data_IF_528258945326
#
_entry.id   IF_528258945326
#
_cell.length_a   1.000
_cell.length_b   1.000
_cell.length_c   1.000
_cell.angle_alpha   90.00
_cell.angle_beta   90.00
_cell.angle_gamma   90.00
#
_symmetry.space_group_name_H-M   'P 1'
#
loop_
_entity.id
_entity.type
_entity.pdbx_description
1 polymer ?
#
# COMPACT_ATOMS: atom_id res chain seq x y z
N UNK A 1 23.53 -9.49 25.04
CA UNK A 1 22.95 -9.74 24.14
C UNK A 1 22.57 -8.75 22.83
N UNK A 2 22.39 -7.42 23.62
CA UNK A 2 22.10 -6.32 22.11
C UNK A 2 23.08 -5.73 21.74
N UNK A 3 24.01 -5.55 22.44
CA UNK A 3 25.11 -5.06 21.61
C UNK A 3 26.21 -5.92 20.10
N UNK A 4 25.96 -7.02 20.61
CA UNK A 4 26.38 -7.96 19.74
C UNK A 4 25.34 -8.26 18.47
N UNK A 5 24.10 -8.31 18.58
CA UNK A 5 22.97 -7.73 17.54
C UNK A 5 23.31 -6.10 16.92
N UNK A 6 23.80 -5.27 17.31
CA UNK A 6 23.71 -4.07 16.38
C UNK A 6 24.95 -4.35 15.63
N UNK A 7 26.23 -4.85 16.45
CA UNK A 7 27.84 -4.50 14.93
C UNK A 7 27.18 -6.12 14.62
N UNK A 8 26.42 -6.84 14.40
CA UNK A 8 26.23 -7.69 13.14
C UNK A 8 25.42 -7.39 12.35
N UNK A 9 24.26 -6.15 12.64
CA UNK A 9 23.80 -5.50 11.70
C UNK A 9 24.79 -4.47 10.85
N UNK A 10 25.57 -3.62 11.70
CA UNK A 10 26.21 -2.65 10.92
C UNK A 10 27.48 -3.77 10.07
N UNK A 11 27.56 -4.65 10.33
CA UNK A 11 28.63 -5.97 9.40
C UNK A 11 27.73 -6.14 8.64
N UNK A 12 26.51 -6.75 8.20
CA UNK A 12 25.73 -7.16 7.22
C UNK A 12 25.20 -5.84 6.47
N UNK A 13 25.36 -4.95 6.77
CA UNK A 13 24.53 -3.68 6.30
C UNK A 13 26.06 -3.37 5.29
N UNK A 14 26.84 -3.16 5.95
CA UNK A 14 28.00 -2.64 5.41
C UNK A 14 28.73 -3.50 4.26
N UNK A 15 28.66 -4.81 4.27
CA UNK A 15 28.69 -5.88 3.27
C UNK A 15 27.58 -5.50 2.34
N UNK A 16 26.82 -5.61 2.41
CA UNK A 16 25.47 -5.75 1.32
C UNK A 16 25.17 -4.14 0.63
N UNK A 17 25.96 -3.29 1.25
CA UNK A 17 25.37 -1.91 0.75
C UNK A 17 25.59 -1.77 -0.49
N UNK A 18 26.71 -2.32 -1.50
CA UNK A 18 26.82 -2.48 -3.07
C UNK A 18 25.37 -3.44 -3.59
N UNK A 19 25.97 -4.46 -3.12
CA UNK A 19 24.83 -5.49 -3.36
C UNK A 19 23.24 -5.03 -3.59
N UNK A 20 22.96 -3.99 -2.74
CA UNK A 20 21.52 -3.65 -1.90
C UNK A 20 20.75 -2.57 -3.26
N UNK A 21 22.21 -1.55 -3.28
CA UNK A 21 21.91 -0.61 -4.70
C UNK A 21 21.62 -1.48 -5.90
N UNK A 22 22.47 -2.01 -6.68
CA UNK A 22 22.80 -2.95 -7.91
C UNK A 22 20.75 -3.28 -7.81
N UNK A 23 20.79 -4.37 -6.34
CA UNK A 23 19.51 -5.08 -6.59
C UNK A 23 18.36 -4.09 -6.73
N UNK A 24 18.07 -3.12 -5.81
CA UNK A 24 17.05 -1.89 -6.18
C UNK A 24 17.04 -1.49 -7.33
N UNK A 25 17.98 -1.16 -8.23
CA UNK A 25 17.91 -0.39 -9.66
C UNK A 25 17.61 -1.84 -10.35
N UNK A 26 17.87 -3.13 -10.25
CA UNK A 26 17.39 -4.28 -11.24
C UNK A 26 15.80 -4.10 -11.00
N UNK A 27 16.00 -4.25 -9.65
CA UNK A 27 14.03 -4.23 -9.84
C UNK A 27 13.32 -3.50 -9.82
N UNK A 28 13.74 -2.00 -10.54
CA UNK A 28 12.99 -0.87 -10.91
C UNK A 28 12.92 -0.80 -12.09
N UNK A 29 13.94 -1.49 -13.27
CA UNK A 29 14.35 -1.98 -14.54
C UNK A 29 13.48 -2.97 -14.35
N UNK A 30 13.31 -3.63 -14.30
CA UNK A 30 12.18 -5.17 -14.18
C UNK A 30 11.18 -4.23 -14.09
N UNK A 31 10.38 -3.87 -13.24
CA UNK A 31 8.95 -2.68 -12.90
C UNK A 31 8.45 -1.92 -13.76
N UNK A 32 9.74 -0.53 -15.00
CA UNK A 32 9.59 -0.43 -15.94
C UNK A 32 9.53 -1.42 -17.12
N UNK A 33 9.76 -2.42 -16.95
CA UNK A 33 9.65 -3.45 -18.26
C UNK A 33 10.91 -3.22 -19.08
N UNK A 34 12.06 -2.70 -18.68
CA UNK A 34 13.15 -2.69 -19.35
C UNK A 34 14.08 -4.27 -19.49
N UNK A 35 13.89 -4.97 -18.13
CA UNK A 35 14.68 -6.40 -18.73
C UNK A 35 13.90 -7.73 -18.50
N UNK A 36 13.90 -8.12 -19.82
CA UNK A 36 13.18 -9.27 -20.26
C UNK A 36 14.34 -10.25 -19.55
N UNK A 37 13.32 -11.47 -19.18
CA UNK A 37 14.53 -12.62 -18.90
C UNK A 37 14.94 -13.65 -20.31
N UNK A 38 14.60 -12.97 -21.51
CA UNK A 38 14.89 -14.21 -22.95
C UNK A 38 15.64 -13.20 -23.30
N UNK A 39 17.01 -13.65 -23.67
CA UNK A 39 18.18 -13.28 -24.48
C UNK A 39 17.54 -13.26 -26.57
N UNK A 40 16.09 -13.32 -26.48
CA UNK A 40 16.30 -13.00 -27.93
C UNK A 40 15.72 -11.18 -28.27
N UNK A 41 16.68 -10.71 -28.82
CA UNK A 41 16.50 -9.21 -29.09
C UNK A 41 16.02 -8.38 -28.83
N UNK A 42 16.44 -7.23 -27.97
CA UNK A 42 15.96 -5.86 -28.04
C UNK A 42 15.30 -5.39 -28.88
N UNK A 43 13.93 -5.43 -29.05
CA UNK A 43 13.12 -4.54 -29.57
C UNK A 43 13.11 -4.07 -28.72
N UNK A 44 13.40 -2.68 -28.95
CA UNK A 44 12.68 -1.10 -28.10
C UNK A 44 11.39 -1.37 -27.89
N UNK A 45 10.84 -1.51 -26.56
CA UNK A 45 9.55 -1.28 -26.69
C UNK A 45 9.36 -0.01 -26.23
N UNK A 46 8.40 0.06 -27.93
CA UNK A 46 7.56 1.50 -28.36
C UNK A 46 6.61 0.95 -27.44
N UNK A 47 6.27 2.16 -26.88
CA UNK A 47 4.75 1.87 -25.75
C UNK A 47 3.67 1.16 -27.20
N UNK A 48 2.38 0.55 -26.82
CA UNK A 48 1.86 -0.04 -28.03
C UNK A 48 1.59 1.80 -28.25
N UNK A 49 1.11 1.83 -29.75
CA UNK A 49 0.72 3.16 -30.23
C UNK A 49 -0.48 3.58 -29.70
N UNK A 50 -1.36 2.67 -28.98
CA UNK A 50 -2.74 3.47 -28.83
C UNK A 50 -2.44 4.35 -26.94
N UNK A 51 -1.34 4.13 -26.73
CA UNK A 51 -1.51 4.62 -25.09
C UNK A 51 -1.26 6.25 -25.61
N UNK A 52 -0.22 6.19 -26.83
CA UNK A 52 0.30 7.49 -26.71
C UNK A 52 -1.55 8.89 -27.40
N UNK A 53 -2.55 8.05 -27.58
CA UNK A 53 -3.67 8.92 -28.02
C UNK A 53 -4.60 8.89 -26.60
N UNK A 54 -4.61 8.82 -25.68
CA UNK A 54 -5.33 9.09 -24.42
C UNK A 54 -4.35 9.90 -23.34
N UNK A 55 -4.85 10.49 -22.31
CA UNK A 55 -3.92 10.86 -20.87
C UNK A 55 -3.53 9.82 -20.39
N UNK A 56 -2.39 9.48 -19.59
CA UNK A 56 -1.96 8.55 -18.73
C UNK A 56 -2.84 8.36 -17.41
N UNK A 57 -2.62 7.59 -16.69
CA UNK A 57 -3.71 7.09 -15.47
C UNK A 57 -2.85 6.85 -14.60
N UNK A 58 -2.82 7.70 -13.09
CA UNK A 58 -2.02 7.56 -12.26
C UNK A 58 -3.15 7.16 -10.89
N UNK A 59 -3.75 5.57 -10.62
CA UNK A 59 -4.38 5.21 -9.69
C UNK A 59 -3.46 5.15 -8.08
N UNK A 60 -4.21 5.81 -7.44
CA UNK A 60 -3.85 5.98 -6.18
C UNK A 60 -4.64 5.01 -5.35
N UNK A 61 -4.18 3.42 -4.87
CA UNK A 61 -4.93 2.90 -3.44
C UNK A 61 -4.69 2.83 -2.42
N UNK A 62 -5.79 3.50 -1.92
CA UNK A 62 -5.64 4.11 -0.21
C UNK A 62 -6.14 3.51 0.60
N UNK A 63 -5.56 3.58 1.90
CA UNK A 63 -6.40 2.70 3.05
C UNK A 63 -4.96 1.95 4.08
N UNK A 64 -5.65 1.94 5.18
CA UNK A 64 -4.69 1.24 6.07
C UNK A 64 -4.35 0.22 5.95
N UNK A 65 -3.49 -0.14 6.99
CA UNK A 65 -2.68 -1.44 6.88
C UNK A 65 -3.51 -2.90 6.97
N UNK A 66 -3.60 -3.66 6.08
CA UNK A 66 -5.06 -4.66 6.30
C UNK A 66 -6.66 -4.21 6.10
N UNK A 67 -6.51 -3.07 5.41
CA UNK A 67 -7.98 -2.42 4.71
C UNK A 67 -8.98 -3.29 3.39
N UNK A 68 -7.67 -4.74 3.28
CA UNK A 68 -8.38 -4.79 2.15
C UNK A 68 -8.49 -4.59 0.26
N UNK A 69 -7.04 -3.60 0.34
CA UNK A 69 -6.55 -2.86 -0.88
C UNK A 69 -7.06 -3.77 -1.89
N UNK A 70 -5.90 -5.01 -1.52
CA UNK A 70 -5.79 -6.14 -2.59
C UNK A 70 -6.44 -6.72 -3.47
N UNK A 71 -7.79 -6.68 -2.50
CA UNK A 71 -9.08 -7.44 -2.99
C UNK A 71 -10.07 -6.68 -3.83
N UNK A 72 -9.78 -4.98 -3.50
CA UNK A 72 -10.41 -4.35 -4.56
C UNK A 72 -9.83 -3.84 -5.48
N UNK A 73 -8.56 -3.77 -5.33
CA UNK A 73 -7.70 -3.89 -6.77
C UNK A 73 -7.49 -5.18 -7.45
N UNK A 74 -8.05 -6.23 -7.50
CA UNK A 74 -8.11 -7.49 -8.32
C UNK A 74 -9.48 -7.47 -8.91
N UNK A 75 -10.76 -6.71 -8.28
CA UNK A 75 -11.83 -6.08 -9.22
C UNK A 75 -11.71 -5.12 -10.25
N UNK A 76 -10.68 -4.14 -9.79
CA UNK A 76 -10.37 -2.85 -10.64
C UNK A 76 -9.78 -3.04 -11.59
N UNK A 77 -9.00 -4.27 -11.18
CA UNK A 77 -7.88 -4.62 -12.65
C UNK A 77 -8.91 -5.30 -13.86
N UNK A 78 -9.94 -5.92 -13.34
CA UNK A 78 -10.79 -6.39 -14.56
C UNK A 78 -12.08 -5.68 -14.78
N UNK A 79 -11.91 -4.24 -14.62
CA UNK A 79 -12.76 -3.29 -15.20
C UNK A 79 -11.77 -3.33 -16.68
N UNK A 80 -12.96 -2.72 -17.98
CA UNK A 80 -12.51 -2.96 -19.21
C UNK A 80 -11.02 -1.67 -19.56
N UNK A 81 -10.95 -0.88 -19.03
CA UNK A 81 -9.66 -0.13 -18.74
C UNK A 81 -8.60 -1.01 -18.59
N UNK A 82 -8.68 -1.44 -17.47
CA UNK A 82 -7.39 -1.81 -16.42
C UNK A 82 -6.86 -3.30 -17.34
N UNK A 83 -7.90 -4.37 -17.96
CA UNK A 83 -8.01 -5.12 -18.25
C UNK A 83 -7.12 -5.15 -19.50
N UNK A 84 -7.04 -3.95 -20.71
CA UNK A 84 -6.13 -3.70 -21.75
C UNK A 84 -4.92 -2.58 -21.26
N UNK A 85 -4.32 -1.81 -20.34
CA UNK A 85 -3.61 -1.59 -19.66
C UNK A 85 -2.71 -2.01 -18.66
N UNK A 86 -3.50 -2.77 -17.73
CA UNK A 86 -2.83 -2.99 -16.80
C UNK A 86 -1.80 -4.26 -17.11
N UNK A 87 -1.10 -4.75 -17.80
CA UNK A 87 -0.19 -5.65 -18.57
C UNK A 87 0.74 -4.64 -18.86
N UNK A 88 0.55 -3.11 -18.99
CA UNK A 88 1.81 -2.15 -19.12
C UNK A 88 2.12 -1.08 -18.26
N UNK A 89 0.88 -1.35 -17.07
CA UNK A 89 1.02 0.08 -16.15
C UNK A 89 2.65 -0.55 -15.16
N UNK A 90 2.95 0.82 -14.51
CA UNK A 90 4.07 0.18 -13.31
C UNK A 90 2.99 0.82 -12.06
N UNK A 91 3.32 -0.71 -11.19
CA UNK A 91 2.69 -0.90 -10.36
C UNK A 91 4.09 -0.52 -9.03
N UNK A 92 3.75 0.27 -8.23
CA UNK A 92 4.38 0.59 -6.91
C UNK A 92 3.63 0.21 -5.91
N UNK A 93 4.46 -0.60 -5.18
CA UNK A 93 4.18 -1.22 -3.66
C UNK A 93 5.56 -0.87 -2.90
N UNK A 94 5.72 -0.17 -1.88
CA UNK A 94 6.77 -0.02 -1.12
C UNK A 94 7.52 -1.28 -0.60
N UNK A 95 6.18 -2.56 -0.24
CA UNK A 95 6.04 -3.56 0.25
C UNK A 95 7.03 -4.53 -0.13
N UNK A 96 6.61 -4.44 -1.22
CA UNK A 96 7.54 -5.80 -2.55
C UNK A 96 8.88 -5.10 -2.51
N UNK A 97 9.49 -4.48 -2.85
CA UNK A 97 10.86 -3.71 -2.33
C UNK A 97 11.49 -4.42 -0.95
N UNK A 98 10.32 -4.29 0.17
CA UNK A 98 11.18 -4.94 1.64
C UNK A 98 11.66 -6.16 0.63
N UNK A 99 10.57 -7.02 0.38
CA UNK A 99 10.69 -8.82 -0.36
C UNK A 99 11.75 -8.91 -0.49
N UNK A 100 12.25 -8.13 -1.70
CA UNK A 100 13.55 -7.95 -2.63
C UNK A 100 14.85 -7.97 -2.29
N UNK A 101 14.57 -6.98 -0.91
CA UNK A 101 16.13 -6.24 -0.30
C UNK A 101 17.16 -7.50 0.53
N UNK A 102 17.86 -7.62 0.03
CA UNK A 102 19.01 -8.22 0.45
C UNK A 102 19.41 -8.30 1.44
N UNK A 103 19.44 -7.38 2.57
CA UNK A 103 19.63 -7.52 3.47
C UNK A 103 18.03 -8.06 4.39
N UNK A 104 16.85 -7.47 4.04
CA UNK A 104 15.62 -8.15 4.62
C UNK A 104 16.05 -9.50 4.41
N UNK A 105 16.25 -10.25 3.20
CA UNK A 105 16.32 -11.60 3.13
C UNK A 105 17.52 -12.64 3.99
N UNK A 106 18.54 -11.46 4.02
CA UNK A 106 19.68 -12.08 5.15
C UNK A 106 19.38 -12.40 6.28
N UNK A 107 18.16 -11.40 7.07
CA UNK A 107 18.26 -11.41 8.47
C UNK A 107 16.90 -12.23 8.34
N UNK A 108 15.93 -13.09 7.50
CA UNK A 108 15.03 -12.95 7.72
C UNK A 108 14.97 -14.74 8.09
N UNK A 109 16.27 -14.94 6.89
CA UNK A 109 16.79 -16.69 6.54
C UNK A 109 17.07 -17.33 7.82
N UNK A 110 17.72 -16.39 9.23
CA UNK A 110 18.26 -16.73 10.00
C UNK A 110 17.50 -16.70 11.46
N UNK A 111 16.13 -16.91 11.38
CA UNK A 111 15.10 -16.86 12.46
C UNK A 111 14.18 -15.99 12.68
N UNK A 112 13.33 -16.40 13.63
CA UNK A 112 12.01 -15.70 13.82
C UNK A 112 12.14 -15.14 15.06
N UNK A 113 12.93 -14.24 15.58
CA UNK A 113 12.68 -13.50 16.72
C UNK A 113 12.29 -11.88 16.41
N UNK A 114 12.98 -11.35 15.54
CA UNK A 114 12.47 -9.88 15.13
C UNK A 114 12.17 -9.01 14.39
N UNK A 115 11.02 -10.14 13.46
CA UNK A 115 10.55 -9.59 12.03
C UNK A 115 10.38 -8.42 12.18
N UNK A 116 9.66 -7.46 12.98
CA UNK A 116 9.32 -5.97 12.83
C UNK A 116 10.39 -5.46 13.09
N UNK A 117 11.37 -5.91 13.68
CA UNK A 117 12.71 -4.94 13.91
C UNK A 117 13.21 -4.49 12.70
N UNK A 118 13.13 -5.83 11.60
CA UNK A 118 14.16 -6.15 10.35
C UNK A 118 13.23 -5.19 9.28
N UNK A 119 12.16 -5.77 9.32
CA UNK A 119 11.28 -4.64 8.24
C UNK A 119 11.34 -3.34 8.68
N UNK A 120 11.31 -2.40 9.23
CA UNK A 120 11.54 -1.09 10.44
C UNK A 120 12.66 -0.67 9.74
N UNK A 121 14.07 -1.74 9.21
CA UNK A 121 15.39 -1.12 9.37
C UNK A 121 15.73 -1.12 7.44
N UNK A 122 14.68 -1.38 6.86
CA UNK A 122 14.66 -1.61 5.46
C UNK A 122 13.69 -0.67 5.28
N UNK A 123 12.77 0.00 5.91
CA UNK A 123 11.40 0.90 5.32
C UNK A 123 12.29 2.05 4.79
N UNK A 124 13.01 2.72 5.19
CA UNK A 124 13.22 3.68 4.41
C UNK A 124 13.94 3.90 2.88
N UNK A 125 14.82 2.83 2.62
CA UNK A 125 15.07 2.45 1.67
C UNK A 125 13.90 1.41 0.36
N UNK A 126 13.34 0.71 0.97
CA UNK A 126 12.04 0.98 -0.06
C UNK A 126 10.96 1.77 -0.27
N UNK A 127 11.10 2.58 0.64
CA UNK A 127 10.13 3.74 0.37
C UNK A 127 10.77 4.99 -0.61
N UNK A 128 12.14 4.57 -0.58
CA UNK A 128 13.22 5.47 -1.35
C UNK A 128 12.61 4.86 -2.99
N UNK A 129 13.25 3.55 -2.91
CA UNK A 129 13.06 2.68 -4.34
C UNK A 129 11.49 3.20 -5.24
N UNK A 130 10.43 2.75 -4.22
CA UNK A 130 9.24 3.20 -4.79
C UNK A 130 8.93 4.40 -5.27
N UNK A 131 9.65 5.41 -4.36
CA UNK A 131 9.15 6.74 -5.10
C UNK A 131 10.66 7.53 -5.98
N UNK A 132 11.67 6.77 -6.22
CA UNK A 132 12.61 6.46 -7.91
C UNK A 132 11.37 6.17 -8.48
N UNK A 133 11.01 4.78 -8.45
CA UNK A 133 10.22 4.05 -9.22
C UNK A 133 9.02 5.16 -9.89
N UNK A 134 8.12 5.61 -8.89
CA UNK A 134 7.20 6.54 -9.45
C UNK A 134 7.54 7.88 -10.20
N UNK A 135 8.59 8.60 -9.08
CA UNK A 135 8.84 9.66 -10.10
C UNK A 135 9.05 9.78 -11.88
N UNK A 136 9.86 8.52 -12.20
CA UNK A 136 10.43 7.97 -13.27
C UNK A 136 9.45 7.61 -14.26
N UNK A 137 8.11 6.57 -13.22
CA UNK A 137 7.00 6.40 -14.50
C UNK A 137 6.91 7.40 -14.63
N UNK A 138 6.09 8.14 -13.96
CA UNK A 138 5.06 9.79 -14.35
C UNK A 138 6.03 10.23 -15.12
N UNK A 139 7.65 10.63 -14.63
CA UNK A 139 8.20 11.37 -16.04
C UNK A 139 8.13 10.69 -16.98
N UNK A 140 7.88 9.79 -17.48
CA UNK A 140 7.85 8.82 -18.87
C UNK A 140 6.26 8.92 -19.28
N UNK A 141 5.59 9.14 -18.76
CA UNK A 141 3.82 9.03 -19.26
C UNK A 141 3.11 7.67 -19.08
N UNK A 142 4.38 6.50 -17.86
CA UNK A 142 3.42 5.68 -17.75
C UNK A 142 1.98 5.63 -17.17
N UNK A 143 0.91 4.57 -17.57
CA UNK A 143 0.45 4.22 -16.56
C UNK A 143 1.01 3.97 -15.45
N UNK A 144 0.28 4.05 -14.00
CA UNK A 144 0.62 3.91 -12.86
C UNK A 144 -0.63 3.13 -11.89
N UNK A 145 0.00 2.29 -11.12
CA UNK A 145 -0.98 1.99 -9.99
C UNK A 145 -0.07 1.97 -8.60
N UNK A 146 -0.49 2.86 -7.71
CA UNK A 146 0.59 3.05 -6.52
C UNK A 146 -0.41 2.30 -5.38
N UNK A 147 0.23 1.52 -4.90
CA UNK A 147 -0.60 0.76 -3.62
C UNK A 147 0.29 1.37 -2.17
N UNK A 148 -0.63 2.31 -1.58
CA UNK A 148 0.55 2.47 -0.31
C UNK A 148 -1.09 3.07 0.72
N UNK A 149 -0.63 3.37 1.80
CA UNK A 149 -1.66 3.75 2.93
C UNK A 149 -2.23 5.01 2.28
N UNK A 150 -1.80 6.01 1.55
CA UNK A 150 -1.99 7.90 1.39
C UNK A 150 -2.22 7.83 2.98
N UNK A 151 -1.50 7.68 4.17
CA UNK A 151 -1.61 8.00 5.39
C UNK A 151 -1.10 9.51 5.35
N UNK A 152 -0.06 9.87 4.65
CA UNK A 152 0.76 10.99 4.84
C UNK A 152 0.21 12.20 3.88
N UNK A 153 -0.74 12.99 4.28
CA UNK A 153 -1.08 14.29 3.46
C UNK A 153 -0.06 15.18 2.26
N UNK A 154 0.93 15.40 3.34
CA UNK A 154 2.30 16.60 2.37
C UNK A 154 2.49 15.91 1.50
N UNK A 155 2.52 14.26 1.27
CA UNK A 155 3.46 13.24 0.44
C UNK A 155 2.23 13.32 -0.57
N UNK A 156 1.13 12.61 -0.18
CA UNK A 156 0.37 12.51 -1.43
C UNK A 156 0.13 13.93 -2.35
N UNK A 157 -0.36 14.77 -1.33
CA UNK A 157 -0.60 16.54 -2.30
C UNK A 157 0.34 16.70 -3.14
N UNK A 158 1.52 16.61 -2.58
CA UNK A 158 2.89 17.10 -3.61
C UNK A 158 2.96 16.24 -4.72
N UNK A 159 2.36 14.80 -4.46
CA UNK A 159 2.77 13.91 -5.51
C UNK A 159 1.20 13.85 -6.85
N UNK A 160 0.49 14.49 -6.30
CA UNK A 160 -0.41 14.82 -7.09
C UNK A 160 -0.27 16.03 -8.24
N UNK A 161 0.32 17.22 -7.09
CA UNK A 161 1.12 18.07 -7.73
C UNK A 161 1.76 17.68 -8.52
N UNK A 162 3.31 17.24 -8.46
CA UNK A 162 3.63 16.61 -9.31
C UNK A 162 3.12 16.03 -10.56
N UNK A 163 2.59 15.08 -10.16
CA UNK A 163 1.55 14.45 -11.34
C UNK A 163 0.90 15.53 -12.18
N UNK A 164 0.03 16.32 -12.27
CA UNK A 164 -0.03 17.53 -12.77
C UNK A 164 0.58 18.19 -13.47
N UNK A 165 1.57 18.16 -13.35
CA UNK A 165 3.00 18.79 -14.23
C UNK A 165 4.25 18.29 -14.56
N UNK A 166 4.13 16.94 -14.70
CA UNK A 166 5.32 16.20 -15.26
C UNK A 166 5.21 16.26 -16.68
N UNK A 167 3.58 16.79 -17.43
CA UNK A 167 3.69 16.46 -18.67
C UNK A 167 4.35 18.15 -19.52
N UNK A 168 4.96 18.53 -18.37
CA UNK A 168 5.12 19.78 -18.87
C UNK A 168 7.04 20.29 -18.59
N UNK A 169 6.80 19.95 -17.16
CA UNK A 169 8.12 19.66 -16.40
C UNK A 169 9.11 18.33 -16.12
N UNK A 170 10.30 17.93 -15.86
CA UNK A 170 10.37 17.14 -14.85
C UNK A 170 10.89 17.06 -14.02
N UNK A 171 10.59 15.91 -13.01
CA UNK A 171 11.05 16.14 -11.75
C UNK A 171 11.86 15.00 -11.31
N UNK A 172 12.75 15.25 -9.92
CA UNK A 172 12.93 14.17 -9.40
C UNK A 172 12.79 13.84 -8.36
N UNK A 173 13.23 12.97 -7.59
CA UNK A 173 13.24 13.02 -6.13
C UNK A 173 13.84 13.83 -4.96
N UNK A 174 13.04 14.77 -4.09
CA UNK A 174 13.70 15.59 -3.21
C UNK A 174 14.30 14.92 -1.79
N UNK A 175 14.33 15.78 -1.19
CA UNK A 175 15.35 14.92 0.41
C UNK A 175 14.07 14.14 1.42
N UNK A 176 12.58 14.41 0.94
CA UNK A 176 11.66 13.74 1.48
C UNK A 176 11.43 14.74 3.04
N UNK A 177 11.19 14.35 4.06
CA UNK A 177 10.55 14.03 5.58
C UNK A 177 12.07 14.56 5.89
N UNK A 178 12.65 15.65 6.64
CA UNK A 178 14.11 15.59 7.33
C UNK A 178 13.54 16.37 8.47
N UNK A 179 14.27 16.55 9.92
CA UNK A 179 13.97 17.68 10.77
C UNK A 179 15.83 17.59 10.90
N UNK A 180 16.20 18.62 10.95
CA UNK A 180 17.45 19.15 11.28
C UNK A 180 17.70 19.29 12.77
N UNK A 181 18.90 19.39 12.89
CA UNK A 181 19.65 19.55 13.52
C UNK A 181 19.06 20.76 15.05
N UNK A 182 18.57 21.90 14.37
CA UNK A 182 18.25 22.84 14.89
C UNK A 182 16.52 22.58 14.79
N UNK A 183 15.98 21.74 14.92
CA UNK A 183 14.62 21.18 15.22
C UNK A 183 13.43 21.71 13.61
N UNK A 184 14.53 22.59 12.77
CA UNK A 184 13.53 22.95 11.54
C UNK A 184 13.27 21.43 10.86
N UNK A 185 12.26 21.74 9.95
CA UNK A 185 11.12 20.39 9.41
C UNK A 185 11.57 21.17 7.87
N UNK A 186 12.35 20.26 7.01
CA UNK A 186 12.23 20.12 5.39
C UNK A 186 11.41 18.88 5.21
N UNK A 187 10.37 19.25 4.53
CA UNK A 187 9.64 18.48 3.62
C UNK A 187 9.08 18.58 2.09
N UNK A 188 10.14 18.01 1.60
CA UNK A 188 9.79 18.31 0.19
C UNK A 188 10.23 17.08 -0.95
N UNK A 189 9.01 16.40 -0.97
CA UNK A 189 9.30 14.95 -1.40
C UNK A 189 9.52 14.85 -3.23
N UNK A 190 9.39 16.06 -3.87
CA UNK A 190 9.50 16.08 -5.38
C UNK A 190 10.09 17.45 -5.84
N UNK A 191 11.37 17.40 -6.40
CA UNK A 191 11.65 18.47 -7.03
C UNK A 191 11.66 18.93 -8.45
N UNK A 192 11.95 20.41 -9.04
CA UNK A 192 11.96 19.92 -10.46
C UNK A 192 12.97 20.42 -10.84
N UNK A 193 13.47 19.82 -12.14
CA UNK A 193 14.58 19.71 -12.86
C UNK A 193 14.58 20.84 -13.59
N UNK A 194 15.51 22.12 -13.63
CA UNK A 194 15.56 23.26 -14.65
C UNK A 194 16.19 22.64 -15.40
N UNK A 195 15.45 23.62 -16.68
CA UNK A 195 16.43 23.58 -17.77
C UNK A 195 15.93 22.06 -18.64
N UNK A 196 15.36 20.84 -18.09
CA UNK A 196 14.39 19.89 -18.60
C UNK A 196 13.47 20.21 -19.13
N UNK A 197 12.93 19.90 -20.17
CA UNK A 197 11.19 19.92 -20.94
C UNK A 197 11.52 18.40 -21.36
N UNK A 198 9.90 18.04 -21.22
CA UNK A 198 9.38 16.60 -21.19
C UNK A 198 10.39 16.19 -22.19
N UNK A 199 10.39 15.43 -23.34
CA UNK A 199 10.69 14.55 -24.58
C UNK A 199 9.44 15.03 -24.94
N UNK A 200 9.71 14.89 -26.65
CA UNK A 200 7.85 15.74 -27.57
C UNK A 200 8.41 13.49 -27.57
N UNK A 201 6.70 13.01 -27.96
CA UNK A 201 6.75 11.24 -28.82
C UNK A 201 6.35 12.00 -29.92
N UNK A 202 7.16 11.24 -30.72
CA UNK A 202 6.39 11.75 -31.97
C UNK A 202 5.70 13.19 -32.35
N UNK A 203 6.76 13.84 -31.87
CA UNK A 203 6.39 15.76 -31.76
C UNK A 203 5.25 16.28 -31.59
N UNK A 204 4.82 15.49 -30.40
CA UNK A 204 3.35 15.84 -30.30
C UNK A 204 3.47 16.39 -28.63
N UNK A 205 2.88 16.92 -27.49
CA UNK A 205 2.78 17.31 -26.45
C UNK A 205 2.74 16.20 -25.70
N UNK A 206 2.93 15.67 -24.44
CA UNK A 206 2.48 14.36 -23.21
C UNK A 206 1.27 15.37 -22.94
N UNK A 207 0.72 14.70 -22.74
CA UNK A 207 -0.61 14.72 -22.14
C UNK A 207 -0.70 14.86 -20.62
N UNK A 208 -1.44 15.42 -20.35
CA UNK A 208 -1.88 15.11 -18.66
C UNK A 208 -2.69 14.47 -18.08
N UNK A 209 -1.89 13.81 -16.63
CA UNK A 209 -2.69 12.56 -15.97
C UNK A 209 -3.91 12.63 -15.94
N UNK A 210 -4.59 11.84 -16.11
CA UNK A 210 -5.90 11.38 -15.15
C UNK A 210 -5.90 10.89 -13.49
N UNK A 211 -6.11 11.40 -12.86
CA UNK A 211 -5.77 10.95 -11.67
C UNK A 211 -6.93 10.04 -10.50
N UNK A 212 -6.66 9.45 -10.15
CA UNK A 212 -7.69 8.37 -9.83
C UNK A 212 -7.63 7.66 -8.83
N UNK A 213 -8.50 8.12 -7.61
CA UNK A 213 -8.67 7.39 -6.25
C UNK A 213 -9.18 6.46 -5.87
N UNK A 214 -8.94 5.26 -5.42
CA UNK A 214 -9.68 4.48 -4.62
C UNK A 214 -9.37 4.35 -3.14
N UNK A 215 -10.32 4.51 -2.50
CA UNK A 215 -10.17 4.35 -0.76
C UNK A 215 -10.65 3.10 -0.56
N UNK A 216 -10.19 2.63 0.56
CA UNK A 216 -10.69 1.03 1.07
C UNK A 216 -10.45 1.47 2.30
N UNK A 217 -11.71 1.26 3.51
CA UNK A 217 -11.75 1.43 4.72
C UNK A 217 -12.35 0.27 4.98
N UNK A 218 -12.13 0.05 6.65
CA UNK A 218 -12.69 -1.11 6.95
C UNK A 218 -12.85 -1.34 9.07
N UNK A 219 -13.42 -1.78 9.49
CA UNK A 219 -13.14 -1.56 11.53
C UNK A 219 -11.63 -1.51 11.43
N UNK A 220 -11.47 -0.63 12.25
CA UNK A 220 -10.00 -0.97 12.94
C UNK A 220 -9.68 -2.48 13.60
N UNK A 221 -10.40 -3.01 14.22
CA UNK A 221 -10.35 -4.39 15.07
C UNK A 221 -10.09 -5.37 14.00
N UNK A 222 -11.22 -5.78 12.59
CA UNK A 222 -10.67 -6.36 11.62
C UNK A 222 -9.58 -6.38 10.99
N UNK A 223 -8.89 -4.96 10.27
CA UNK A 223 -7.88 -5.16 10.30
C UNK A 223 -6.56 -5.51 11.24
N UNK A 224 -6.98 -5.34 12.27
CA UNK A 224 -5.50 -5.85 13.25
C UNK A 224 -5.94 -7.36 13.11
N UNK A 225 -7.03 -7.60 13.26
CA UNK A 225 -6.62 -9.32 12.80
C UNK A 225 -6.35 -10.04 11.45
N UNK A 226 -6.63 -9.22 10.49
CA UNK A 226 -6.04 -8.59 8.97
C UNK A 226 -4.57 -9.05 8.91
N UNK A 227 -3.74 -8.40 9.95
CA UNK A 227 -2.47 -8.01 10.31
C UNK A 227 -2.35 -9.32 10.83
N UNK A 228 -2.77 -9.87 11.62
CA UNK A 228 -1.67 -10.66 12.72
C UNK A 228 -1.89 -11.86 11.81
N UNK A 229 -3.03 -12.63 11.36
CA UNK A 229 -3.08 -13.46 10.32
C UNK A 229 -2.26 -13.20 9.37
N UNK A 230 -1.68 -12.09 8.53
CA UNK A 230 -0.76 -12.11 7.09
C UNK A 230 0.51 -12.69 8.37
N UNK A 231 0.63 -12.16 9.06
CA UNK A 231 1.61 -12.17 10.22
C UNK A 231 1.89 -13.73 10.61
N UNK A 232 1.21 -14.41 10.78
CA UNK A 232 1.28 -16.04 10.99
C UNK A 232 1.63 -16.82 9.50
N UNK A 233 0.92 -15.99 8.16
CA UNK A 233 1.00 -16.82 6.98
C UNK A 233 1.69 -16.35 6.09
N UNK A 234 2.09 -15.67 5.86
CA UNK A 234 3.49 -14.57 5.06
C UNK A 234 4.48 -14.13 5.75
N UNK A 235 4.69 -14.37 6.68
CA UNK A 235 6.01 -13.44 7.72
C UNK A 235 5.96 -12.54 7.79
N UNK A 236 4.72 -11.70 7.86
CA UNK A 236 4.76 -9.87 7.40
C UNK A 236 3.87 -9.42 8.42
N UNK A 237 4.87 -9.24 9.45
CA UNK A 237 4.13 -8.47 10.72
C UNK A 237 4.32 -6.90 10.68
N UNK A 238 3.34 -6.13 11.03
CA UNK A 238 3.41 -4.66 11.74
C UNK A 238 2.91 -4.40 12.89
N UNK A 239 3.40 -3.19 13.23
CA UNK A 239 3.13 -2.82 15.15
C UNK A 239 1.45 -2.43 14.58
N UNK A 240 0.87 -2.98 15.54
CA UNK A 240 -0.91 -2.38 15.99
C UNK A 240 -0.88 -0.85 15.95
N UNK A 241 -0.29 -0.11 16.57
CA UNK A 241 -0.05 1.73 16.31
C UNK A 241 -0.21 2.04 15.39
N UNK A 242 1.08 1.66 14.24
CA UNK A 242 1.40 1.97 12.94
C UNK A 242 0.21 1.86 12.32
N UNK A 243 -0.66 0.51 12.06
CA UNK A 243 -1.23 -0.11 11.82
C UNK A 243 -3.03 0.97 11.93
N UNK A 244 -3.36 1.03 12.77
CA UNK A 244 -4.26 2.20 13.46
C UNK A 244 -3.90 3.79 13.15
N UNK A 245 -2.82 3.80 13.11
CA UNK A 245 -2.30 5.67 12.79
C UNK A 245 -2.19 5.28 10.83
N UNK A 246 -2.15 4.78 10.49
CA UNK A 246 -2.40 4.80 9.51
C UNK A 246 -3.71 4.47 8.51
N UNK A 247 -4.81 3.88 9.85
CA UNK A 247 -6.78 3.95 9.41
C UNK A 247 -7.00 5.45 9.11
N UNK A 248 -6.39 6.17 10.65
CA UNK A 248 -6.47 7.25 10.94
C UNK A 248 -6.50 8.04 10.07
N UNK A 249 -5.25 8.51 9.63
CA UNK A 249 -4.76 9.39 8.78
C UNK A 249 -5.09 9.60 7.60
N UNK A 250 -5.44 7.81 6.77
CA UNK A 250 -5.74 7.83 5.55
C UNK A 250 -7.53 8.60 5.69
N UNK A 251 -8.04 7.84 6.45
CA UNK A 251 -9.26 8.47 7.35
C UNK A 251 -9.76 10.11 7.07
N UNK A 252 -8.92 10.98 7.91
CA UNK A 252 -9.09 11.97 8.00
C UNK A 252 -8.62 12.65 6.84
N UNK A 253 -7.65 12.67 5.99
CA UNK A 253 -7.09 12.79 4.89
C UNK A 253 -8.10 12.74 3.17
N UNK A 254 -9.17 11.90 3.55
CA UNK A 254 -9.41 11.07 2.29
C UNK A 254 -10.36 12.10 1.57
N UNK A 255 -11.40 12.83 2.36
CA UNK A 255 -12.18 14.16 1.58
C UNK A 255 -11.44 15.05 0.97
N UNK A 256 -9.96 15.40 1.54
CA UNK A 256 -9.06 16.39 0.96
C UNK A 256 -8.29 15.92 -0.27
N UNK A 257 -7.85 14.49 -0.63
CA UNK A 257 -7.65 14.02 -1.60
C UNK A 257 -8.79 14.02 -3.10
N UNK A 258 -10.20 13.28 -2.41
CA UNK A 258 -11.17 13.64 -3.44
C UNK A 258 -11.25 14.99 -4.11
N UNK A 259 -11.02 15.85 -3.26
CA UNK A 259 -11.14 17.30 -3.75
C UNK A 259 -9.80 17.62 -4.57
N UNK A 260 -8.96 16.92 -4.93
CA UNK A 260 -7.70 17.08 -5.66
C UNK A 260 -7.18 15.98 -7.34
N UNK A 261 -8.04 14.94 -7.58
CA UNK A 261 -8.00 14.22 -7.92
C UNK A 261 -9.38 14.35 -8.28
N UNK A 262 -9.33 13.66 -10.13
CA UNK A 262 -9.98 13.52 -11.14
C UNK A 262 -11.50 12.50 -10.66
N UNK A 263 -10.91 11.22 -10.24
CA UNK A 263 -12.27 10.33 -10.00
C UNK A 263 -11.80 9.69 -8.18
N UNK A 264 -12.48 9.59 -7.50
CA UNK A 264 -12.65 8.92 -6.32
C UNK A 264 -13.31 7.64 -6.05
N UNK A 265 -13.18 6.64 -5.46
CA UNK A 265 -13.98 5.57 -5.26
C UNK A 265 -13.84 5.21 -3.26
N UNK A 266 -14.66 5.33 -2.97
CA UNK A 266 -14.39 4.33 -1.64
C UNK A 266 -14.96 3.22 -1.47
N UNK A 267 -14.58 2.01 -0.82
CA UNK A 267 -14.95 0.85 -0.54
C UNK A 267 -14.62 0.35 0.53
N UNK A 268 -15.82 -0.52 1.43
CA UNK A 268 -16.13 -0.70 2.57
C UNK A 268 -16.12 -2.14 2.36
N UNK A 269 -14.92 -2.55 3.13
CA UNK A 269 -14.77 -4.04 3.39
C UNK A 269 -15.01 -4.83 4.36
N UNK A 270 -15.60 -4.34 5.78
CA UNK A 270 -16.30 -5.11 6.94
C UNK A 270 -16.76 -6.49 6.59
N UNK A 271 -17.22 -6.85 5.52
CA UNK A 271 -18.41 -7.57 5.41
C UNK A 271 -16.78 -9.48 5.36
N UNK A 272 -17.01 -10.02 6.47
CA UNK A 272 -16.24 -11.32 6.35
C UNK A 272 -16.16 -11.89 5.32
N UNK A 273 -17.66 -12.13 4.84
CA UNK A 273 -17.43 -13.12 3.21
C UNK A 273 -18.08 -11.86 2.17
N UNK A 274 -17.80 -11.71 1.12
CA UNK A 274 -18.30 -11.34 -0.24
C UNK A 274 -17.32 -10.64 -0.68
N UNK A 275 -18.00 -9.79 -1.74
CA UNK A 275 -17.03 -8.14 -2.56
C UNK A 275 -16.95 -7.15 -1.43
N UNK A 276 -16.52 -6.41 -1.67
CA UNK A 276 -16.20 -5.06 -1.07
C UNK A 276 -17.64 -3.47 -1.38
N UNK A 277 -17.97 -3.50 -0.76
CA UNK A 277 -18.76 -2.64 -1.06
C UNK A 277 -18.24 -1.05 -1.43
N UNK A 278 -18.82 -0.75 -2.45
CA UNK A 278 -19.51 0.41 -3.21
C UNK A 278 -19.94 1.29 -2.43
N UNK A 279 -19.22 2.16 -1.72
CA UNK A 279 -19.65 3.39 -0.44
C UNK A 279 -19.95 4.64 -0.96
N UNK A 280 -18.84 5.30 -2.02
CA UNK A 280 -18.73 5.88 -2.19
C UNK A 280 -18.11 6.11 -3.58
N UNK A 281 -18.44 7.18 -3.73
CA UNK A 281 -18.02 7.65 -5.16
C UNK A 281 -18.16 9.02 -6.31
N UNK A 282 -16.89 9.82 -7.21
CA UNK A 282 -16.45 11.33 -7.67
C UNK A 282 -16.84 10.65 -9.03
N UNK A 283 -16.81 11.33 -9.47
CA UNK A 283 -16.34 11.71 -11.19
C UNK A 283 -16.57 13.25 -11.48
N UNK A 284 -15.02 12.97 -11.51
CA UNK A 284 -14.63 14.27 -12.53
C UNK A 284 -14.78 15.58 -11.27
N UNK A 285 -15.42 16.43 -12.01
CA UNK A 285 -15.68 17.89 -11.10
C UNK A 285 -17.15 17.91 -10.35
N UNK A 286 -17.45 16.49 -9.82
CA UNK A 286 -18.85 16.26 -9.34
C UNK A 286 -18.33 16.53 -7.76
N UNK A 287 -19.15 16.74 -6.45
CA UNK A 287 -19.09 16.09 -5.56
C UNK A 287 -19.06 14.52 -5.21
N UNK A 288 -18.46 14.49 -4.35
CA UNK A 288 -18.20 12.88 -3.63
C UNK A 288 -20.14 12.47 -3.04
N UNK A 289 -20.20 11.91 -3.82
CA UNK A 289 -21.61 11.05 -3.41
C UNK A 289 -21.16 9.88 -2.96
N UNK A 290 -21.98 9.71 -1.21
CA UNK A 290 -21.76 8.45 -0.33
C UNK A 290 -22.87 8.14 -0.11
N UNK A 291 -23.04 6.49 -0.18
CA UNK A 291 -23.97 5.66 1.00
C UNK A 291 -24.18 6.30 2.54
N UNK A 292 -24.92 6.96 2.79
CA UNK A 292 -25.73 7.76 3.87
C UNK A 292 -25.21 6.69 5.03
N UNK A 293 -25.86 5.28 4.83
CA UNK A 293 -25.95 4.54 6.09
C UNK A 293 -24.21 3.86 6.30
N UNK A 294 -23.58 3.59 5.21
CA UNK A 294 -22.14 3.60 5.14
C UNK A 294 -21.19 4.29 5.65
N UNK A 295 -21.19 5.37 5.30
CA UNK A 295 -20.40 6.21 4.77
C UNK A 295 -19.80 6.41 6.65
N UNK A 296 -20.22 6.25 7.71
CA UNK A 296 -19.90 6.47 8.87
C UNK A 296 -18.87 5.47 9.11
N UNK A 297 -18.47 4.32 8.35
CA UNK A 297 -17.57 4.15 8.72
C UNK A 297 -16.21 4.65 9.07
N UNK A 298 -16.17 5.73 7.73
CA UNK A 298 -15.21 6.32 7.58
C UNK A 298 -14.90 7.62 8.64
N UNK A 299 -16.11 8.49 9.06
CA UNK A 299 -15.85 9.05 10.19
C UNK A 299 -15.46 8.58 11.38
N UNK A 300 -16.10 7.19 11.75
CA UNK A 300 -15.62 6.47 13.08
C UNK A 300 -13.95 6.09 12.99
N UNK A 301 -13.31 5.28 12.54
CA UNK A 301 -12.02 5.37 11.55
C UNK A 301 -11.12 6.67 11.86
N UNK A 302 -11.77 7.61 11.63
CA UNK A 302 -11.02 8.93 11.44
C UNK A 302 -10.62 9.15 13.02
N UNK A 303 -11.49 8.87 13.96
CA UNK A 303 -11.74 9.24 15.34
C UNK A 303 -11.08 8.11 15.97
N UNK A 304 -10.55 7.22 15.74
CA UNK A 304 -9.65 5.91 16.70
C UNK A 304 -8.62 6.29 17.32
N UNK A 305 -8.50 6.13 18.38
CA UNK A 305 -7.39 6.28 19.51
C UNK A 305 -6.38 5.07 18.57
N UNK A 306 -5.14 5.83 18.37
CA UNK A 306 -4.01 4.80 17.97
C UNK A 306 -3.02 4.49 18.68
N UNK A 307 -3.09 5.26 19.93
CA UNK A 307 -2.41 4.13 21.31
C UNK A 307 -3.40 3.69 22.15
N UNK A 308 -4.07 2.97 21.41
CA UNK A 308 -5.68 2.06 22.31
C UNK A 308 -4.72 0.77 22.77
N UNK A 309 -4.78 -0.10 23.97
CA UNK A 309 -3.75 -1.09 23.93
C UNK A 309 -4.35 -1.86 24.59
N UNK A 310 -5.98 -1.76 24.07
CA UNK A 310 -7.10 -2.73 24.06
C UNK A 310 -8.33 -2.19 23.24
N UNK A 311 -9.35 -3.01 22.91
CA UNK A 311 -10.29 -2.93 21.88
C UNK A 311 -11.30 -1.80 23.01
N UNK A 312 -11.70 -1.72 24.07
CA UNK A 312 -12.31 -0.86 25.13
C UNK A 312 -11.93 0.55 24.46
N UNK A 313 -10.45 0.82 24.54
CA UNK A 313 -9.95 2.08 24.34
C UNK A 313 -10.05 2.34 22.95
N UNK A 314 -10.48 1.77 21.77
CA UNK A 314 -10.15 1.85 20.82
C UNK A 314 -10.61 2.97 19.54
N UNK A 315 -12.34 3.34 20.63
CA UNK A 315 -12.48 4.47 20.09
C UNK A 315 -13.39 5.12 21.42
N UNK A 316 -13.14 6.36 21.49
CA UNK A 316 -14.82 7.35 22.74
C UNK A 316 -16.10 6.45 23.38
N UNK A 317 -16.14 6.85 24.10
CA UNK A 317 -17.63 6.55 24.91
C UNK A 317 -18.45 7.11 24.41
N UNK A 318 -19.89 6.71 23.38
CA UNK A 318 -19.68 5.26 23.44
C UNK A 318 -18.98 4.41 22.37
N UNK A 319 -18.67 3.39 23.01
CA UNK A 319 -17.48 2.98 22.01
C UNK A 319 -18.55 1.41 20.78
N UNK A 320 -18.25 2.44 19.49
CA UNK A 320 -19.24 1.79 18.74
C UNK A 320 -18.83 0.26 18.50
N UNK A 321 -17.57 0.16 18.81
CA UNK A 321 -17.43 -1.42 18.94
C UNK A 321 -17.90 -2.13 20.10
N UNK A 322 -18.74 -1.75 21.08
CA UNK A 322 -19.17 -2.77 21.79
C UNK A 322 -20.91 -2.77 21.41
N UNK A 323 -21.21 -2.05 20.48
CA UNK A 323 -22.82 -1.95 20.12
C UNK A 323 -23.21 -2.82 19.31
N UNK A 324 -24.63 -3.25 19.15
CA UNK A 324 -24.92 -3.77 17.81
C UNK A 324 -24.64 -3.92 16.63
N UNK A 325 -24.69 -5.30 15.76
CA UNK A 325 -24.17 -4.34 13.70
C UNK A 325 -22.38 -4.53 14.65
N UNK A 326 -21.50 -4.46 15.39
CA UNK A 326 -19.83 -4.17 15.23
C UNK A 326 -19.42 -6.25 15.15
N UNK A 327 -18.70 -6.43 14.79
CA UNK A 327 -17.85 -7.38 14.65
C UNK A 327 -17.12 -8.21 16.08
N UNK A 328 -16.78 -6.93 16.77
CA UNK A 328 -16.97 -7.51 17.82
C UNK A 328 -17.93 -7.80 19.08
N UNK A 329 -19.11 -7.34 19.30
CA UNK A 329 -20.29 -7.38 20.05
C UNK A 329 -20.67 -9.10 19.24
N UNK A 330 -21.08 -8.83 18.00
CA UNK A 330 -21.92 -9.86 17.12
C UNK A 330 -21.18 -11.14 16.65
N UNK A 331 -19.92 -11.17 16.85
CA UNK A 331 -19.34 -12.31 16.35
C UNK A 331 -18.21 -12.46 17.66
N UNK A 332 -17.45 -11.69 18.13
CA UNK A 332 -16.70 -12.08 19.08
C UNK A 332 -16.85 -12.53 21.12
N UNK A 333 -17.86 -11.66 21.07
CA UNK A 333 -18.88 -11.88 22.33
C UNK A 333 -20.23 -12.26 21.87
N UNK A 334 -20.67 -13.58 20.68
CA UNK A 334 -21.45 -13.93 20.61
C UNK A 334 -21.21 -15.56 21.46
N UNK A 335 -22.67 -15.63 22.15
CA UNK A 335 -22.58 -16.62 22.99
C UNK A 335 -22.55 -18.09 21.78
N UNK A 336 -22.63 -18.29 20.88
CA UNK A 336 -22.58 -19.28 19.29
C UNK A 336 -21.04 -19.72 19.61
N UNK A 337 -19.96 -18.37 19.82
CA UNK A 337 -18.59 -18.81 19.22
C UNK A 337 -18.11 -19.74 20.13
N UNK A 338 -18.29 -20.29 21.06
CA UNK A 338 -17.52 -21.60 22.04
C UNK A 338 -18.23 -22.66 21.22
N UNK A 339 -19.12 -22.91 20.93
CA UNK A 339 -19.44 -24.25 20.35
C UNK A 339 -18.45 -24.02 18.87
N UNK A 340 -18.51 -23.17 18.20
CA UNK A 340 -18.16 -23.22 16.73
C UNK A 340 -16.61 -23.02 17.11
N UNK A 341 -15.89 -22.97 17.99
CA UNK A 341 -14.62 -23.31 18.32
C UNK A 341 -14.29 -24.60 18.69
N UNK A 342 -15.15 -24.82 19.33
CA UNK A 342 -15.17 -26.58 19.68
C UNK A 342 -14.98 -27.25 18.69
N UNK A 343 -16.42 -27.14 17.92
CA UNK A 343 -16.49 -27.65 16.28
C UNK A 343 -15.08 -27.92 15.43
N UNK A 344 -14.67 -26.32 15.44
CA UNK A 344 -13.31 -26.11 14.62
C UNK A 344 -12.25 -27.18 15.23
N UNK A 345 -12.26 -27.00 16.56
CA UNK A 345 -11.15 -27.61 17.11
C UNK A 345 -11.19 -29.37 17.23
N UNK A 346 -12.60 -29.90 17.19
CA UNK A 346 -12.76 -31.19 16.61
C UNK A 346 -12.58 -31.57 14.97
N UNK A 347 -12.87 -30.50 14.74
CA UNK A 347 -12.65 -30.75 12.98
C UNK A 347 -11.25 -31.23 12.64
N UNK A 348 -10.12 -29.94 12.96
CA UNK A 348 -8.80 -29.69 12.84
C UNK A 348 -8.26 -31.17 13.63
N UNK A 349 -8.34 -31.37 14.65
CA UNK A 349 -7.87 -33.23 15.56
C UNK A 349 -8.26 -34.20 14.44
N UNK A 350 -9.26 -34.56 14.02
CA UNK A 350 -10.02 -34.99 12.97
C UNK A 350 -8.84 -35.13 11.71
N UNK A 351 -8.58 -34.32 10.89
CA UNK A 351 -7.98 -33.98 10.18
C UNK A 351 -6.26 -34.59 10.51
N UNK A 352 -5.60 -34.07 11.72
CA UNK A 352 -4.34 -34.39 11.87
C UNK A 352 -4.14 -35.83 12.51
N UNK A 353 -5.29 -36.41 12.66
CA UNK A 353 -5.22 -37.83 13.03
C UNK A 353 -5.12 -38.85 11.79
N UNK A 354 -5.84 -38.39 10.34
CA UNK A 354 -5.76 -38.64 9.29
C UNK A 354 -4.99 -38.41 8.69
N UNK A 355 -3.80 -37.79 8.61
CA UNK A 355 -3.12 -37.03 8.03
C UNK A 355 -1.68 -38.67 8.68
N UNK A 356 -1.92 -37.85 10.09
CA UNK A 356 -0.89 -39.43 10.55
C UNK A 356 -0.85 -40.35 10.37
N UNK A 357 -1.94 -41.10 10.37
CA UNK A 357 -2.35 -42.32 9.79
C UNK A 357 -1.85 -42.94 8.02
N UNK A 358 -2.03 -41.45 7.18
CA UNK A 358 -1.78 -41.91 6.11
C UNK A 358 -0.26 -41.74 5.79
N UNK A 359 0.95 -41.45 6.79
CA UNK A 359 2.37 -41.13 6.37
C UNK A 359 3.14 -42.04 6.80
N UNK A 360 2.21 -43.02 7.81
CA UNK A 360 2.85 -44.24 8.31
C UNK A 360 2.74 -45.37 7.64
N UNK A 361 2.26 -45.53 6.63
CA UNK A 361 2.63 -46.34 5.06
C UNK A 361 3.12 -45.95 4.25
#
# INVERSE_FOLDING_TARGET
>A
MAATREQRFERVTKNLKVARVFNTLVEEMKAMGLVTNDDSQCTEVMAPVAHSDRSPVLLFMGGGMGAGKSTVLKDILKEPFWEGAAGNAVIIEADAFKESDVIYKALSARGHQDMIRTAELVHQSSTDAASSLLVTALNEGRDVIMDGTLSWLPFVVQTITMARNVHRRRYRMGPGYKVNEGGTVTENYWQRIEGEEPEQVGGKRRKPYRIELVGVVCDAYLAVIRGIRRAIMCRRAVRVKSQLTSHKRFAEAFLTYCQLVDNARLYNTNSLEGPPKLIGWKDRDKTLLVDPDEIDCLKRVSTLNEKANNIYELYKHPNPTCEAGSIWKDIVLSPSRLNIQQELKYSILKVERLKRTSSSL
#
